data_IF_867535518379
#
_entry.id   IF_867535518379
#
_cell.length_a   1.000
_cell.length_b   1.000
_cell.length_c   1.000
_cell.angle_alpha   90.00
_cell.angle_beta   90.00
_cell.angle_gamma   90.00
#
_symmetry.space_group_name_H-M   'P 1'
#
loop_
_entity.id
_entity.type
_entity.pdbx_description
1 polymer ?
#
# COMPACT_ATOMS: atom_id res chain seq x y z
N UNK A 1 -28.09 17.90 -55.81
CA UNK A 1 -29.07 17.83 -54.53
C UNK A 1 -27.84 16.44 -53.69
N UNK A 2 -27.23 17.47 -52.49
CA UNK A 2 -26.00 16.98 -51.90
C UNK A 2 -26.73 16.54 -50.75
N UNK A 3 -26.44 15.25 -49.68
CA UNK A 3 -27.17 15.26 -48.19
C UNK A 3 -26.06 15.98 -47.18
N UNK A 4 -25.76 16.38 -46.70
CA UNK A 4 -24.88 16.94 -45.73
C UNK A 4 -24.53 15.55 -45.23
N UNK A 5 -23.02 14.78 -45.19
CA UNK A 5 -23.10 13.29 -44.10
C UNK A 5 -23.23 14.44 -42.35
N UNK A 6 -24.16 13.10 -41.37
CA UNK A 6 -24.53 13.81 -40.07
C UNK A 6 -23.08 13.41 -39.60
N UNK A 7 -23.10 14.09 -38.19
CA UNK A 7 -21.18 14.58 -37.84
C UNK A 7 -21.35 13.07 -36.80
N UNK A 8 -20.44 12.21 -37.01
CA UNK A 8 -19.61 11.36 -35.95
C UNK A 8 -19.67 12.30 -34.72
N UNK A 9 -20.75 11.17 -34.17
CA UNK A 9 -20.42 11.78 -32.31
C UNK A 9 -19.48 11.22 -31.95
N UNK A 10 -18.36 12.20 -31.00
CA UNK A 10 -17.39 11.95 -30.20
C UNK A 10 -18.08 10.73 -29.00
N UNK A 11 -17.14 9.32 -29.58
CA UNK A 11 -16.46 8.11 -28.92
C UNK A 11 -16.61 8.03 -27.58
N UNK A 12 -17.16 8.32 -26.65
CA UNK A 12 -17.18 8.06 -25.04
C UNK A 12 -16.70 9.37 -24.31
N UNK A 13 -16.73 9.65 -23.69
CA UNK A 13 -15.68 10.80 -22.90
C UNK A 13 -14.64 10.24 -22.10
N UNK A 14 -13.69 10.10 -22.71
CA UNK A 14 -12.48 9.52 -21.97
C UNK A 14 -12.32 10.18 -20.88
N UNK A 15 -12.76 9.43 -19.13
CA UNK A 15 -12.07 10.20 -18.13
C UNK A 15 -10.60 10.39 -18.26
N UNK A 16 -9.98 11.54 -18.63
CA UNK A 16 -8.68 12.43 -18.54
C UNK A 16 -8.49 12.39 -16.92
N UNK A 17 -7.33 11.71 -16.88
CA UNK A 17 -6.75 12.11 -15.28
C UNK A 17 -5.72 13.09 -14.83
N UNK A 18 -5.33 13.97 -14.26
CA UNK A 18 -4.30 14.74 -13.61
C UNK A 18 -3.87 14.56 -12.32
N UNK A 19 -2.86 15.63 -12.05
CA UNK A 19 -2.31 15.52 -11.04
C UNK A 19 -3.39 15.82 -10.09
N UNK A 20 -4.21 16.43 -10.08
CA UNK A 20 -5.60 17.38 -8.96
C UNK A 20 -6.01 15.79 -8.52
N UNK A 21 -6.27 14.71 -9.29
CA UNK A 21 -6.91 13.66 -9.47
C UNK A 21 -6.05 12.56 -8.32
N UNK A 22 -5.26 12.94 -7.85
CA UNK A 22 -4.31 11.92 -7.53
C UNK A 22 -3.43 12.75 -6.11
N UNK A 23 -3.82 13.73 -6.06
CA UNK A 23 -3.46 14.69 -4.65
C UNK A 23 -4.12 14.72 -3.47
N UNK A 24 -5.50 14.07 -3.45
CA UNK A 24 -6.49 13.81 -2.37
C UNK A 24 -5.89 12.16 -1.62
N UNK A 25 -5.44 11.49 -3.19
CA UNK A 25 -4.79 9.78 -2.58
C UNK A 25 -3.31 9.68 -2.17
N UNK A 26 -2.65 10.71 -2.34
CA UNK A 26 -1.32 10.96 -1.71
C UNK A 26 -1.37 11.58 -0.63
N UNK A 27 -2.49 12.78 -0.52
CA UNK A 27 -2.38 13.12 1.12
C UNK A 27 -2.72 12.35 2.22
N UNK A 28 -3.68 11.15 1.68
CA UNK A 28 -4.41 9.82 2.27
C UNK A 28 -3.22 8.98 2.95
N UNK A 29 -2.08 8.50 1.91
CA UNK A 29 -1.65 7.63 1.97
C UNK A 29 0.00 8.06 2.89
N UNK A 30 0.15 9.15 2.72
CA UNK A 30 1.16 9.96 3.94
C UNK A 30 0.20 10.10 5.10
N UNK A 31 -0.57 10.14 5.13
CA UNK A 31 -1.43 9.80 6.28
C UNK A 31 -1.49 8.89 7.32
N UNK A 32 -1.87 7.86 6.55
CA UNK A 32 -2.13 6.52 6.69
C UNK A 32 -0.72 6.16 7.01
N UNK A 33 0.79 6.10 6.37
CA UNK A 33 2.03 5.90 6.71
C UNK A 33 2.05 6.71 8.49
N UNK A 34 1.47 7.82 8.30
CA UNK A 34 2.32 8.95 9.79
C UNK A 34 1.62 8.28 10.75
N UNK A 35 0.54 7.34 10.94
CA UNK A 35 -0.72 6.78 11.79
C UNK A 35 0.01 5.25 11.60
N UNK A 36 0.57 4.95 10.81
CA UNK A 36 1.35 2.95 11.04
C UNK A 36 2.78 3.83 11.60
N UNK A 37 3.47 4.65 11.80
CA UNK A 37 4.61 5.51 12.55
C UNK A 37 4.24 4.99 14.22
N UNK A 38 3.28 5.56 14.12
CA UNK A 38 2.59 6.05 15.85
C UNK A 38 2.09 5.10 16.31
N UNK A 39 1.78 4.11 15.83
CA UNK A 39 1.14 2.63 15.84
C UNK A 39 2.26 1.61 16.06
N UNK A 40 3.41 1.81 15.26
CA UNK A 40 4.93 1.11 15.37
C UNK A 40 5.89 1.28 16.90
N UNK A 41 5.10 2.91 16.97
CA UNK A 41 6.58 3.10 18.28
C UNK A 41 5.67 3.24 19.37
N UNK A 42 4.30 2.65 19.65
CA UNK A 42 3.82 2.67 20.38
C UNK A 42 3.37 0.76 20.76
N UNK A 43 3.80 -0.14 19.81
CA UNK A 43 3.73 -1.46 19.40
C UNK A 43 4.01 -2.55 20.86
N UNK A 44 3.02 -2.78 21.64
CA UNK A 44 2.92 -4.00 22.75
C UNK A 44 3.84 -5.18 22.39
N UNK A 45 2.84 -5.37 21.33
CA UNK A 45 2.95 -6.89 20.63
C UNK A 45 3.39 -6.99 19.17
N UNK A 46 3.84 -7.75 18.52
CA UNK A 46 4.16 -8.12 16.92
C UNK A 46 4.95 -7.41 16.54
N UNK A 47 5.78 -6.56 17.46
CA UNK A 47 7.05 -5.93 16.96
C UNK A 47 7.70 -5.78 15.85
N UNK A 48 8.14 -7.17 15.61
CA UNK A 48 8.75 -7.58 14.26
C UNK A 48 7.77 -7.54 12.94
N UNK A 49 6.59 -8.09 12.88
CA UNK A 49 5.74 -7.62 12.06
C UNK A 49 5.51 -6.53 11.74
N UNK A 50 4.98 -5.55 12.90
CA UNK A 50 5.15 -4.26 12.90
C UNK A 50 6.24 -3.41 12.01
N UNK A 51 7.19 -3.75 12.47
CA UNK A 51 8.91 -3.01 12.20
C UNK A 51 8.70 -3.05 10.65
N UNK A 52 8.94 -4.34 10.23
CA UNK A 52 9.10 -4.50 8.22
C UNK A 52 7.90 -3.78 7.75
N UNK A 53 7.11 -4.09 8.05
CA UNK A 53 5.54 -2.98 7.54
C UNK A 53 5.97 -1.78 7.95
N UNK A 54 5.58 -1.16 8.92
CA UNK A 54 6.33 -0.04 9.13
C UNK A 54 7.22 0.88 8.03
N UNK A 55 8.41 -0.12 7.94
CA UNK A 55 9.66 0.12 6.89
C UNK A 55 9.28 0.09 5.37
N UNK A 56 8.47 -0.51 5.38
CA UNK A 56 8.06 -0.35 3.76
C UNK A 56 6.83 0.21 3.08
N UNK A 57 6.41 0.44 4.25
CA UNK A 57 4.96 1.68 3.99
C UNK A 57 5.52 3.09 4.19
N UNK A 58 6.74 3.13 5.29
CA UNK A 58 7.77 4.55 4.89
C UNK A 58 8.69 4.86 4.04
N UNK A 59 9.34 3.74 3.62
CA UNK A 59 9.78 4.26 2.09
C UNK A 59 8.94 4.71 0.89
N UNK A 60 7.79 3.57 0.72
CA UNK A 60 7.12 3.99 -0.31
C UNK A 60 6.21 5.72 -0.04
N UNK A 61 6.12 5.90 1.01
CA UNK A 61 5.57 7.27 1.29
C UNK A 61 6.28 8.46 1.20
N UNK A 62 8.05 7.85 1.50
CA UNK A 62 9.45 8.65 0.66
C UNK A 62 9.08 9.08 -0.47
N UNK A 63 9.03 8.08 -1.47
CA UNK A 63 9.00 8.15 -2.85
C UNK A 63 7.36 9.01 -3.48
N UNK A 64 6.41 8.91 -3.17
CA UNK A 64 4.86 9.13 -2.96
C UNK A 64 5.42 11.18 -2.86
N UNK A 65 5.90 11.16 -1.85
CA UNK A 65 6.44 12.88 -1.71
C UNK A 65 7.21 13.31 -2.48
N UNK A 66 8.14 12.21 -3.16
CA UNK A 66 8.84 12.53 -4.28
C UNK A 66 8.23 13.15 -5.43
N UNK A 67 7.22 12.41 -6.03
CA UNK A 67 6.29 12.07 -7.08
C UNK A 67 5.52 13.11 -6.79
N UNK A 68 5.33 14.07 -5.61
CA UNK A 68 4.53 14.90 -5.81
C UNK A 68 4.98 16.63 -5.63
N UNK A 69 6.48 16.26 -5.39
CA UNK A 69 7.16 17.42 -4.98
C UNK A 69 7.97 17.43 -6.98
N UNK A 70 7.86 16.60 -7.75
CA UNK A 70 8.29 16.56 -8.75
C UNK A 70 7.12 16.52 -10.04
N UNK A 71 5.88 16.95 -9.70
CA UNK A 71 4.71 16.73 -10.42
C UNK A 71 4.58 16.92 -11.94
N UNK A 72 5.39 17.82 -12.21
CA UNK A 72 5.59 18.37 -13.08
C UNK A 72 6.47 17.60 -14.26
N UNK A 73 7.72 17.03 -14.11
CA UNK A 73 8.60 16.37 -14.28
C UNK A 73 7.96 14.48 -14.66
N UNK A 74 6.91 14.23 -13.72
CA UNK A 74 5.92 13.28 -13.67
C UNK A 74 4.40 13.67 -14.35
N UNK A 75 4.75 14.59 -15.39
CA UNK A 75 3.34 14.99 -16.10
C UNK A 75 2.75 13.40 -16.81
N UNK A 76 3.01 12.73 -17.04
CA UNK A 76 3.10 11.56 -18.06
C UNK A 76 2.07 10.78 -17.06
N UNK A 77 2.93 10.46 -15.55
CA UNK A 77 2.14 9.27 -15.05
C UNK A 77 1.16 9.88 -14.60
N UNK A 78 0.71 11.34 -14.43
CA UNK A 78 -0.84 11.43 -14.28
C UNK A 78 -1.49 11.45 -15.18
N UNK A 79 -1.10 11.51 -16.39
CA UNK A 79 -1.73 11.68 -17.34
C UNK A 79 -2.28 10.02 -18.16
N UNK A 80 -1.33 9.21 -17.40
CA UNK A 80 -1.80 7.19 -17.92
C UNK A 80 -2.77 7.28 -17.51
N UNK A 81 -4.00 6.68 -17.99
CA UNK A 81 -5.14 6.28 -17.14
C UNK A 81 -5.29 5.00 -16.53
N UNK A 82 -3.92 3.83 -16.73
CA UNK A 82 -3.57 2.68 -15.97
C UNK A 82 -2.93 3.37 -14.57
N UNK A 83 -2.52 4.40 -14.84
CA UNK A 83 -1.58 4.96 -13.52
C UNK A 83 -2.63 5.21 -12.21
N UNK A 84 -4.04 5.98 -12.38
CA UNK A 84 -4.82 6.23 -11.43
C UNK A 84 -5.35 4.75 -10.24
N UNK A 85 -6.06 3.98 -11.48
CA UNK A 85 -6.72 2.52 -10.86
C UNK A 85 -5.63 2.01 -9.93
N UNK A 86 -4.58 2.07 -10.35
CA UNK A 86 -2.82 1.09 -10.11
C UNK A 86 -2.36 2.13 -8.64
N UNK A 87 -2.41 3.20 -8.43
CA UNK A 87 -1.88 4.23 -7.41
C UNK A 87 -3.78 4.17 -6.25
N UNK A 88 -4.57 4.32 -6.46
CA UNK A 88 -5.80 3.90 -5.90
C UNK A 88 -5.47 2.47 -5.24
N UNK A 89 -5.57 1.29 -5.88
CA UNK A 89 -4.87 -0.03 -5.10
C UNK A 89 -3.77 -0.07 -4.12
N UNK A 90 -2.90 1.12 -4.69
CA UNK A 90 -1.73 1.09 -3.44
C UNK A 90 -2.03 1.59 -2.25
N UNK A 91 -2.76 2.60 -2.41
CA UNK A 91 -3.29 3.52 -1.45
C UNK A 91 -3.92 2.56 -0.27
N UNK A 92 -4.92 1.47 -0.72
CA UNK A 92 -6.15 1.23 -0.30
C UNK A 92 -5.07 -0.23 0.61
N UNK A 93 -4.31 -0.51 0.04
CA UNK A 93 -3.31 -1.50 0.32
C UNK A 93 -2.57 -1.23 1.58
N UNK A 94 -1.93 0.01 1.47
CA UNK A 94 -1.40 0.82 2.63
C UNK A 94 -2.82 1.13 4.13
N UNK A 95 -3.71 1.63 3.57
CA UNK A 95 -5.08 1.31 5.03
C UNK A 95 -5.11 0.19 4.90
N UNK A 96 -5.05 -1.10 4.22
CA UNK A 96 -5.47 -2.37 4.88
C UNK A 96 -4.11 -2.35 5.88
N UNK A 97 -2.66 -2.02 5.55
CA UNK A 97 -1.91 -2.76 6.42
C UNK A 97 -1.69 -1.91 7.51
N UNK A 98 -2.01 -0.63 7.78
CA UNK A 98 -2.66 0.86 8.57
C UNK A 98 -3.42 -0.18 9.42
N UNK A 99 -4.52 -0.66 9.08
CA UNK A 99 -5.72 -1.34 9.87
C UNK A 99 -5.11 -2.78 11.16
N UNK A 100 -4.58 -3.60 9.81
CA UNK A 100 -3.47 -4.78 10.59
C UNK A 100 -2.56 -4.66 11.61
N UNK A 101 -1.29 -3.48 11.39
CA UNK A 101 -1.05 -2.83 12.56
C UNK A 101 -1.35 -2.68 13.89
N UNK A 102 -2.83 -1.95 13.39
CA UNK A 102 -3.20 -1.55 14.45
C UNK A 102 -3.99 -2.71 15.35
N UNK A 103 -4.51 -3.18 14.62
CA UNK A 103 -5.07 -4.24 15.27
C UNK A 103 -4.08 -5.75 16.24
N UNK A 104 -2.87 -5.91 15.52
CA UNK A 104 -1.75 -6.78 16.06
C UNK A 104 -0.63 -5.89 17.14
N UNK A 105 -0.85 -4.65 17.19
CA UNK A 105 0.02 -4.26 18.18
C UNK A 105 0.16 -3.86 19.64
N UNK A 106 -1.58 -3.76 19.65
CA UNK A 106 -1.58 -3.56 20.96
C UNK A 106 -2.75 -4.26 22.00
N UNK A 107 -2.30 -4.47 23.26
CA UNK A 107 -2.37 -5.89 24.13
C UNK A 107 -4.49 -6.12 24.03
N UNK A 108 -4.08 -4.55 24.35
CA UNK A 108 -6.21 -4.43 24.51
C UNK A 108 -7.02 -4.80 23.39
N UNK A 109 -6.56 -4.71 22.36
CA UNK A 109 -6.32 -5.40 20.96
C UNK A 109 -6.43 -6.90 20.81
N UNK A 110 -5.84 -7.85 21.60
CA UNK A 110 -5.22 -8.83 21.81
C UNK A 110 -6.70 -10.15 21.46
N UNK A 111 -7.18 -9.85 22.24
CA UNK A 111 -8.81 -10.75 22.63
C UNK A 111 -9.27 -10.79 21.16
N UNK A 112 -9.79 -9.35 20.65
CA UNK A 112 -10.04 -9.50 19.53
C UNK A 112 -9.39 -9.96 18.34
N UNK A 113 -8.09 -9.22 18.18
CA UNK A 113 -7.31 -10.27 17.45
C UNK A 113 -7.24 -11.67 17.71
N UNK A 114 -6.93 -12.22 18.47
CA UNK A 114 -6.94 -13.55 19.08
C UNK A 114 -8.43 -14.62 18.35
N UNK A 115 -9.35 -14.14 18.70
CA UNK A 115 -10.78 -14.41 17.69
C UNK A 115 -10.67 -14.01 16.38
N UNK A 116 -10.44 -13.42 15.70
CA UNK A 116 -10.36 -12.52 14.03
C UNK A 116 -8.94 -13.92 13.73
N UNK A 117 -8.08 -13.77 14.36
CA UNK A 117 -6.66 -14.21 13.81
C UNK A 117 -6.30 -15.47 14.33
N UNK A 118 -6.77 -16.24 14.46
CA UNK A 118 -6.64 -17.72 15.21
C UNK A 118 -7.54 -18.60 14.21
N UNK A 119 -8.41 -18.32 13.49
CA UNK A 119 -9.11 -19.11 12.60
C UNK A 119 -8.02 -19.67 11.43
N UNK A 120 -8.31 -21.20 10.76
CA UNK A 120 -7.34 -21.20 9.77
C UNK A 120 -7.59 -20.59 8.26
N UNK A 121 -8.65 -20.17 8.77
CA UNK A 121 -8.81 -18.84 7.10
C UNK A 121 -8.24 -17.73 7.12
N UNK A 122 -8.36 -17.11 8.37
CA UNK A 122 -7.73 -15.76 8.94
C UNK A 122 -6.64 -15.53 9.29
N UNK A 123 -5.51 -16.44 9.37
CA UNK A 123 -3.90 -16.76 10.11
C UNK A 123 -3.77 -15.48 9.92
N UNK A 124 -2.51 -14.72 10.92
CA UNK A 124 -2.24 -13.66 11.11
C UNK A 124 -0.68 -13.49 9.68
N UNK A 125 -0.34 -14.63 9.79
CA UNK A 125 0.89 -14.88 8.33
C UNK A 125 0.91 -14.58 6.95
N UNK A 126 -1.09 -15.79 7.11
CA UNK A 126 -1.74 -15.20 5.62
C UNK A 126 -2.06 -14.06 5.33
N UNK A 127 -2.57 -13.46 6.34
CA UNK A 127 -3.00 -11.45 6.34
C UNK A 127 -1.86 -11.02 5.94
N UNK A 128 -0.69 -11.45 6.58
CA UNK A 128 0.29 -10.21 6.73
C UNK A 128 1.06 -10.54 4.83
N UNK A 129 1.01 -11.92 4.57
CA UNK A 129 1.57 -12.39 3.17
C UNK A 129 0.67 -11.73 2.08
N UNK A 130 -0.64 -11.69 2.01
CA UNK A 130 -1.63 -11.41 1.65
C UNK A 130 -1.21 -9.97 1.01
N UNK A 131 -1.01 -8.91 2.05
CA UNK A 131 -0.76 -7.55 2.25
C UNK A 131 0.75 -7.20 1.67
N UNK A 132 1.37 -7.88 1.65
CA UNK A 132 3.01 -8.16 0.90
C UNK A 132 2.69 -8.10 -0.13
N UNK A 133 1.64 -8.84 -0.83
CA UNK A 133 1.48 -9.93 -2.56
C UNK A 133 1.23 -8.29 -2.96
N UNK A 134 -0.20 -8.17 -2.24
CA UNK A 134 -0.70 -6.78 -2.91
C UNK A 134 -0.15 -5.34 -2.90
N UNK A 135 1.17 -5.21 -2.17
CA UNK A 135 1.81 -4.08 -1.92
C UNK A 135 2.98 -3.99 -3.28
N UNK A 136 3.50 -5.35 -3.35
CA UNK A 136 4.71 -5.96 -4.19
C UNK A 136 3.68 -5.84 -5.56
N UNK A 137 2.60 -5.58 -5.83
CA UNK A 137 1.76 -6.46 -6.93
C UNK A 137 1.95 -4.36 -7.51
N UNK A 138 1.25 -3.87 -7.09
CA UNK A 138 1.17 -2.61 -7.04
C UNK A 138 2.22 -1.18 -6.97
N UNK A 139 3.18 -1.43 -6.20
CA UNK A 139 4.86 -1.18 -6.28
C UNK A 139 5.09 -1.02 -7.60
N UNK A 140 5.24 -2.49 -7.81
CA UNK A 140 5.84 -2.67 -9.21
C UNK A 140 5.04 -2.46 -10.21
N UNK A 141 4.21 -2.35 -10.48
CA UNK A 141 3.16 -0.87 -11.45
C UNK A 141 3.35 0.07 -11.63
N UNK A 142 4.01 0.65 -10.14
CA UNK A 142 4.18 2.63 -10.53
C UNK A 142 5.36 2.16 -10.60
N UNK A 143 6.23 1.40 -10.07
CA UNK A 143 7.54 1.34 -10.36
C UNK A 143 7.56 1.67 -11.58
N UNK A 144 7.24 0.79 -12.97
CA UNK A 144 7.06 0.63 -14.04
C UNK A 144 6.46 1.98 -14.86
N UNK A 145 5.35 2.76 -14.01
CA UNK A 145 4.73 3.79 -15.05
C UNK A 145 5.47 4.79 -14.16
N UNK A 146 6.41 5.01 -13.55
CA UNK A 146 7.61 5.84 -13.09
C UNK A 146 8.62 5.57 -13.85
N UNK A 147 8.92 4.80 -15.08
CA UNK A 147 10.16 4.36 -15.99
C UNK A 147 11.05 4.06 -14.79
N UNK A 148 11.03 3.70 -14.00
CA UNK A 148 12.14 2.67 -13.18
C UNK A 148 12.68 4.04 -12.22
N UNK A 149 11.99 5.49 -12.04
CA UNK A 149 12.88 6.60 -11.17
C UNK A 149 12.50 6.82 -10.10
N UNK A 150 11.27 5.69 -9.60
CA UNK A 150 10.71 5.97 -8.62
C UNK A 150 10.85 4.48 -7.71
N UNK A 151 10.97 4.01 -6.33
CA UNK A 151 11.14 2.86 -5.95
C UNK A 151 10.15 2.54 -4.97
N UNK A 152 9.16 2.34 -5.05
CA UNK A 152 7.93 2.58 -4.36
C UNK A 152 8.02 0.82 -3.53
N UNK A 153 8.71 0.07 -3.72
CA UNK A 153 9.08 -1.30 -2.70
C UNK A 153 10.65 -1.80 -3.31
N UNK A 154 11.32 -1.69 -2.22
CA UNK A 154 12.60 -1.76 -2.29
C UNK A 154 12.80 -3.69 -2.66
N UNK A 155 14.37 -4.05 -2.53
CA UNK A 155 14.97 -5.80 -3.19
C UNK A 155 13.98 -6.54 -2.35
N UNK A 156 13.29 -8.16 -3.03
CA UNK A 156 12.42 -8.17 -2.45
C UNK A 156 13.21 -9.61 -1.64
N UNK A 157 14.60 -10.03 -2.60
CA UNK A 157 14.68 -11.58 -1.69
C UNK A 157 15.15 -11.16 -0.46
N UNK A 158 16.16 -9.76 0.17
CA UNK A 158 16.88 -9.77 1.48
C UNK A 158 15.35 -9.06 2.00
N UNK A 159 14.15 -9.02 2.01
CA UNK A 159 13.14 -8.07 2.36
C UNK A 159 12.21 -9.29 2.76
N UNK A 160 12.53 -10.19 2.17
CA UNK A 160 11.32 -11.16 2.30
C UNK A 160 11.72 -12.51 3.35
N UNK A 161 13.03 -12.38 3.56
CA UNK A 161 13.98 -13.43 4.35
C UNK A 161 13.37 -12.07 6.01
N UNK A 162 13.36 -11.86 6.04
CA UNK A 162 13.10 -10.60 7.20
C UNK A 162 12.10 -10.59 7.76
N UNK A 163 10.82 -10.65 6.40
CA UNK A 163 9.68 -11.18 6.56
C UNK A 163 8.85 -12.33 6.96
N UNK A 164 9.74 -13.46 6.38
CA UNK A 164 9.37 -14.28 6.74
C UNK A 164 9.67 -14.84 8.24
N UNK A 165 11.07 -13.97 8.97
CA UNK A 165 11.73 -14.43 10.22
C UNK A 165 11.03 -13.63 11.41
N UNK A 166 10.57 -11.88 10.89
CA UNK A 166 9.22 -11.39 11.73
C UNK A 166 7.87 -12.37 11.81
N UNK A 167 7.42 -12.75 10.82
CA UNK A 167 6.09 -13.56 11.50
C UNK A 167 5.63 -14.89 12.32
N UNK A 168 7.82 -15.50 11.83
CA UNK A 168 7.90 -16.76 12.52
C UNK A 168 8.43 -16.64 14.41
N UNK A 169 8.88 -15.30 14.16
CA UNK A 169 9.28 -14.97 15.61
C UNK A 169 8.31 -14.63 16.58
N UNK A 170 7.16 -13.68 15.96
CA UNK A 170 6.23 -13.16 16.28
C UNK A 170 5.41 -13.93 16.97
N UNK A 171 4.88 -14.93 15.72
CA UNK A 171 3.55 -15.59 16.19
C UNK A 171 4.25 -16.56 17.61
N UNK A 172 5.71 -17.16 17.36
CA UNK A 172 6.27 -17.54 18.83
C UNK A 172 5.66 -17.16 20.09
N UNK A 173 6.46 -15.71 20.12
CA UNK A 173 6.10 -15.13 21.02
C UNK A 173 4.58 -15.02 21.63
N UNK A 174 3.97 -14.98 20.73
CA UNK A 174 2.05 -14.98 21.26
C UNK A 174 1.83 -16.57 22.02
N UNK A 175 2.49 -17.34 20.83
CA UNK A 175 1.40 -18.36 21.66
C UNK A 175 2.56 -18.98 22.90
N UNK A 176 3.38 -18.00 23.67
CA UNK A 176 4.06 -18.25 24.88
C UNK A 176 3.15 -16.88 26.20
N UNK A 177 2.08 -16.00 25.19
CA UNK A 177 1.88 -14.99 26.52
C UNK A 177 0.44 -15.28 26.26
N UNK A 178 -0.46 -16.58 25.43
CA UNK A 178 -1.39 -17.00 25.55
C UNK A 178 -1.24 -18.04 26.72
#
# INVERSE_FOLDING_TARGET
MAQPMEGVEPVGSFQQTDFEDFSPLITELVKYADKIGESFDNAELNKRICSVLFKRVNDAAGEVKILRQLKDDYSLFFKKRENYPNFYGFVKTIEKIKTFIMDVSQLQGAHKFFDKYRSSEFSMDKIFRNHIDDFEKYADALNNASDGRLNFGKSKDDQKIKDEEAISKDMQDIENVI
#
